data_IF_801051898950
#
_entry.id   IF_801051898950
#
_cell.length_a   1.000
_cell.length_b   1.000
_cell.length_c   1.000
_cell.angle_alpha   90.00
_cell.angle_beta   90.00
_cell.angle_gamma   90.00
#
_symmetry.space_group_name_H-M   'P 1'
#
loop_
_entity.id
_entity.type
_entity.pdbx_description
1 polymer ?
#
# COMPACT_ATOMS: atom_id res chain seq x y z
N UNK A 1 32.70 -5.62 12.47
CA UNK A 1 31.50 -4.47 12.04
C UNK A 1 30.57 -4.78 12.77
N UNK A 2 29.70 -3.69 13.43
CA UNK A 2 28.81 -3.84 14.04
C UNK A 2 27.18 -4.43 13.35
N UNK A 3 26.99 -5.71 13.42
CA UNK A 3 25.36 -6.32 12.58
C UNK A 3 24.42 -5.64 12.83
N UNK A 4 23.42 -5.76 12.22
CA UNK A 4 22.60 -5.78 12.83
C UNK A 4 21.51 -6.21 14.26
N UNK A 5 22.32 -7.58 14.19
CA UNK A 5 21.68 -7.87 15.62
C UNK A 5 22.48 -7.40 16.82
N UNK A 6 23.27 -6.54 16.75
CA UNK A 6 24.03 -6.24 18.13
C UNK A 6 23.04 -4.78 18.01
N UNK A 7 22.83 -3.81 16.59
CA UNK A 7 21.79 -3.07 16.97
C UNK A 7 20.40 -3.48 17.53
N UNK A 8 19.64 -4.30 17.25
CA UNK A 8 18.62 -4.90 17.91
C UNK A 8 18.58 -5.06 19.09
N UNK A 9 19.90 -5.23 19.84
CA UNK A 9 20.01 -5.55 21.21
C UNK A 9 20.60 -4.25 21.73
N UNK A 10 20.98 -3.27 21.26
CA UNK A 10 21.03 -2.33 21.80
C UNK A 10 20.40 -1.55 22.76
N UNK A 11 19.70 -1.28 23.94
CA UNK A 11 19.12 -0.69 24.33
C UNK A 11 19.62 0.83 25.17
N UNK A 12 20.53 0.89 24.34
CA UNK A 12 20.80 2.57 24.41
C UNK A 12 20.28 4.07 23.71
N UNK A 13 19.62 2.93 22.61
CA UNK A 13 19.09 4.07 21.44
C UNK A 13 17.87 4.73 21.75
N UNK A 14 17.58 5.65 21.53
CA UNK A 14 16.57 6.51 21.59
C UNK A 14 16.64 7.78 20.48
N UNK A 15 14.83 8.43 20.02
CA UNK A 15 15.04 9.35 19.28
C UNK A 15 14.96 10.47 20.44
N UNK A 16 15.38 11.95 19.89
CA UNK A 16 15.20 12.60 20.69
C UNK A 16 13.28 12.91 20.97
N UNK A 17 13.36 13.98 22.04
CA UNK A 17 11.87 14.18 22.45
C UNK A 17 11.04 15.52 21.23
N UNK A 18 10.18 15.38 20.52
CA UNK A 18 9.23 16.22 20.23
C UNK A 18 9.76 17.28 20.82
N UNK A 19 10.44 18.72 19.92
CA UNK A 19 10.81 20.13 20.43
C UNK A 19 9.61 20.61 20.75
N UNK A 20 9.45 21.32 21.92
CA UNK A 20 8.58 22.39 22.15
C UNK A 20 8.34 23.71 21.17
N UNK A 21 7.82 24.18 20.63
CA UNK A 21 8.09 25.28 20.02
C UNK A 21 6.36 25.87 18.93
N UNK A 22 6.52 26.38 18.34
CA UNK A 22 5.44 26.76 17.30
C UNK A 22 6.10 26.86 15.58
N UNK A 23 5.42 26.77 15.43
CA UNK A 23 5.22 27.21 13.44
C UNK A 23 4.49 27.96 12.80
N UNK A 24 4.38 28.86 12.19
CA UNK A 24 3.62 29.82 11.51
C UNK A 24 3.18 29.88 9.63
N UNK A 25 4.76 28.66 9.70
CA UNK A 25 4.86 27.99 8.00
C UNK A 25 5.38 26.67 8.38
N UNK A 26 5.50 26.46 7.15
CA UNK A 26 5.61 25.24 6.44
C UNK A 26 7.72 24.87 6.62
N UNK A 27 8.53 26.25 5.82
CA UNK A 27 9.74 26.08 6.67
C UNK A 27 10.12 26.34 7.93
N UNK A 28 9.14 26.81 8.95
CA UNK A 28 9.43 27.19 10.19
C UNK A 28 9.19 25.65 10.87
N UNK A 29 8.39 24.89 10.58
CA UNK A 29 7.74 23.36 11.21
C UNK A 29 8.94 22.56 10.67
N UNK A 30 9.56 22.96 9.52
CA UNK A 30 10.75 21.89 8.83
C UNK A 30 11.91 22.14 9.77
N UNK A 31 12.23 23.30 9.78
CA UNK A 31 13.83 23.89 10.44
C UNK A 31 13.50 23.46 11.94
N UNK A 32 12.44 24.10 12.44
CA UNK A 32 12.03 23.78 13.95
C UNK A 32 11.78 23.07 14.75
N UNK A 33 11.25 21.72 13.98
CA UNK A 33 11.00 20.37 14.25
C UNK A 33 11.44 18.84 13.43
N UNK A 34 10.70 19.27 11.96
CA UNK A 34 11.07 17.82 11.40
C UNK A 34 12.83 17.62 11.34
N UNK A 35 13.98 18.87 10.86
CA UNK A 35 14.96 18.45 10.61
C UNK A 35 15.65 17.97 11.57
N UNK A 36 15.00 17.84 13.19
CA UNK A 36 15.98 17.27 14.44
C UNK A 36 16.45 15.86 14.26
N UNK A 37 15.21 15.46 12.97
CA UNK A 37 14.89 13.66 12.64
C UNK A 37 15.41 13.23 11.82
N UNK A 38 16.02 14.11 11.37
CA UNK A 38 16.58 13.34 10.03
C UNK A 38 17.75 13.70 10.11
N UNK A 39 18.50 12.58 9.25
CA UNK A 39 20.36 11.98 9.21
C UNK A 39 20.97 12.91 8.67
N UNK A 40 21.75 13.73 9.39
CA UNK A 40 22.55 14.72 8.77
C UNK A 40 23.71 14.59 8.04
N UNK A 41 23.97 12.96 7.69
CA UNK A 41 24.96 12.84 6.41
C UNK A 41 24.10 11.93 5.79
N UNK A 42 23.76 13.01 4.14
CA UNK A 42 22.56 12.48 3.30
C UNK A 42 23.36 10.70 2.66
N UNK A 43 24.44 10.81 2.78
CA UNK A 43 25.50 9.05 1.96
C UNK A 43 24.74 8.30 2.98
N UNK A 44 24.33 7.74 4.11
CA UNK A 44 23.88 6.64 5.02
C UNK A 44 22.30 6.27 4.31
N UNK A 45 21.82 7.66 3.99
CA UNK A 45 20.31 7.33 3.14
C UNK A 45 20.72 6.84 1.87
N UNK A 46 21.47 7.48 1.07
CA UNK A 46 21.46 6.93 -0.50
C UNK A 46 22.25 5.75 0.16
N UNK A 47 23.11 5.11 1.11
CA UNK A 47 23.94 3.73 1.10
C UNK A 47 22.72 2.32 1.39
N UNK A 48 21.89 2.97 2.30
CA UNK A 48 20.46 2.51 2.63
C UNK A 48 19.66 2.30 0.97
N UNK A 49 19.17 3.36 0.66
CA UNK A 49 18.66 3.08 -0.72
C UNK A 49 19.21 2.10 -1.54
N UNK A 50 20.74 2.03 -1.75
CA UNK A 50 21.68 1.32 -2.74
C UNK A 50 21.37 0.09 -2.52
N UNK A 51 21.59 -0.61 -1.27
CA UNK A 51 21.42 -1.44 -0.38
C UNK A 51 20.37 -2.77 -1.01
N UNK A 52 18.91 -1.55 -0.61
CA UNK A 52 18.02 -1.97 -0.57
C UNK A 52 17.38 -2.14 -2.37
N UNK A 53 17.81 -1.72 -2.92
CA UNK A 53 17.97 -1.79 -4.64
C UNK A 53 18.51 -2.65 -4.60
N UNK A 54 19.58 -3.15 -4.68
CA UNK A 54 20.39 -4.43 -4.40
C UNK A 54 19.52 -5.74 -3.96
N UNK A 55 19.39 -5.58 -2.65
CA UNK A 55 18.43 -7.04 -2.40
C UNK A 55 17.14 -7.15 -3.23
N UNK A 56 16.68 -5.89 -3.26
CA UNK A 56 15.07 -5.84 -4.27
C UNK A 56 15.33 -6.71 -5.66
N UNK A 57 16.76 -7.06 -6.04
CA UNK A 57 16.53 -7.49 -7.59
C UNK A 57 17.62 -9.51 -6.94
N UNK A 58 18.12 -9.19 -5.95
CA UNK A 58 18.40 -11.04 -5.48
C UNK A 58 17.44 -11.85 -6.06
N UNK A 59 17.57 -13.03 -6.35
CA UNK A 59 16.83 -14.03 -6.29
C UNK A 59 16.61 -14.70 -5.10
N UNK A 60 17.40 -14.64 -3.73
CA UNK A 60 16.67 -15.08 -2.71
C UNK A 60 16.30 -14.20 -2.08
N UNK A 61 15.88 -13.02 -2.39
CA UNK A 61 15.18 -11.45 -1.39
C UNK A 61 13.73 -12.23 -1.41
N UNK A 62 13.46 -12.15 0.01
CA UNK A 62 12.06 -12.03 1.10
C UNK A 62 11.58 -10.62 0.66
N UNK A 63 10.43 -9.99 -0.79
CA UNK A 63 9.69 -8.52 -0.54
C UNK A 63 9.09 -8.38 0.72
N UNK A 64 8.85 -7.12 1.36
CA UNK A 64 8.03 -7.29 2.13
C UNK A 64 6.40 -6.23 1.64
N UNK A 65 5.72 -6.44 2.21
CA UNK A 65 4.29 -5.78 1.66
C UNK A 65 3.79 -5.64 3.45
N UNK A 66 3.56 -4.12 3.48
CA UNK A 66 3.02 -3.43 4.02
C UNK A 66 1.24 -4.36 3.78
N UNK A 67 0.71 -4.86 3.01
CA UNK A 67 -0.86 -5.04 2.72
C UNK A 67 -1.51 -5.99 4.21
N UNK A 68 -2.72 -5.72 4.49
CA UNK A 68 -3.67 -6.16 5.41
C UNK A 68 -3.00 -6.40 6.83
N UNK A 69 -2.28 -5.49 7.56
CA UNK A 69 -2.00 -4.94 8.71
C UNK A 69 -3.29 -4.69 9.70
N UNK A 70 -4.35 -4.32 9.28
CA UNK A 70 -5.23 -4.36 10.14
C UNK A 70 -6.50 -4.83 9.44
N UNK A 71 -6.44 -5.67 9.00
CA UNK A 71 -7.42 -6.67 8.43
C UNK A 71 -8.43 -8.02 9.80
N UNK A 72 -9.16 -8.05 9.40
CA UNK A 72 -10.29 -8.36 10.30
C UNK A 72 -11.11 -9.32 9.66
N UNK A 73 -11.26 -10.64 9.75
CA UNK A 73 -12.16 -11.82 9.47
C UNK A 73 -12.91 -12.61 10.57
N UNK A 74 -14.21 -12.31 10.42
CA UNK A 74 -15.21 -12.43 11.52
C UNK A 74 -14.81 -11.91 12.95
N UNK A 75 -14.29 -10.56 13.26
CA UNK A 75 -13.85 -9.71 14.24
C UNK A 75 -12.31 -10.25 14.98
N UNK A 76 -11.95 -11.44 14.26
CA UNK A 76 -10.35 -11.75 14.70
C UNK A 76 -9.44 -11.19 13.75
N UNK A 77 -8.38 -10.52 13.86
CA UNK A 77 -7.12 -10.27 13.36
C UNK A 77 -6.67 -11.28 12.72
N UNK A 78 -6.13 -10.78 11.34
CA UNK A 78 -5.89 -11.84 9.93
C UNK A 78 -4.64 -10.88 9.48
N UNK A 79 -4.02 -10.85 9.68
CA UNK A 79 -2.80 -9.71 9.45
C UNK A 79 -1.94 -10.48 8.20
N UNK A 80 -1.74 -11.79 8.75
CA UNK A 80 -0.92 -12.60 7.83
C UNK A 80 1.12 -12.24 8.28
N UNK A 81 0.71 -10.96 8.66
CA UNK A 81 3.01 -10.72 8.76
C UNK A 81 3.34 -11.70 9.46
N UNK A 82 4.52 -11.87 9.04
CA UNK A 82 5.61 -12.69 9.40
C UNK A 82 5.25 -14.67 8.25
N UNK A 83 4.40 -14.35 7.44
CA UNK A 83 3.90 -15.15 6.79
C UNK A 83 4.66 -15.73 5.28
N UNK A 84 5.47 -16.04 5.22
CA UNK A 84 6.33 -16.16 3.81
C UNK A 84 5.61 -16.71 2.68
N UNK A 85 5.54 -16.24 1.26
CA UNK A 85 4.60 -17.16 0.51
C UNK A 85 5.92 -16.97 -0.73
N UNK A 86 5.83 -17.99 -1.37
CA UNK A 86 7.33 -18.56 -2.37
C UNK A 86 6.62 -18.96 -3.57
N UNK A 87 6.81 -18.12 -4.79
CA UNK A 87 6.35 -18.40 -5.71
C UNK A 87 6.94 -20.10 -6.69
N UNK A 88 6.54 -20.14 -7.84
CA UNK A 88 7.39 -21.54 -8.26
C UNK A 88 8.86 -20.91 -9.09
N UNK A 89 9.05 -19.73 -9.00
CA UNK A 89 10.24 -19.70 -9.64
C UNK A 89 11.57 -18.79 -8.19
N UNK A 90 10.71 -19.29 -7.73
CA UNK A 90 11.51 -19.11 -6.26
C UNK A 90 11.28 -17.60 -5.36
N UNK A 91 11.03 -16.65 -6.51
CA UNK A 91 10.42 -15.22 -6.31
C UNK A 91 9.48 -14.96 -4.69
N UNK A 92 10.21 -14.46 -3.51
CA UNK A 92 9.42 -14.79 -1.99
C UNK A 92 9.27 -13.13 -1.93
N UNK A 93 7.82 -13.50 -1.04
CA UNK A 93 7.50 -11.97 -0.46
C UNK A 93 6.55 -12.64 1.28
N UNK A 94 6.89 -11.29 1.80
CA UNK A 94 5.89 -11.21 3.64
C UNK A 94 5.23 -10.23 3.51
N UNK A 95 4.09 -10.28 4.71
CA UNK A 95 3.22 -8.80 4.82
C UNK A 95 4.28 -8.75 6.53
N UNK A 96 4.37 -7.71 6.41
CA UNK A 96 5.33 -6.91 7.82
C UNK A 96 4.33 -5.53 8.34
N UNK A 97 4.20 -5.67 9.50
CA UNK A 97 3.90 -4.39 10.07
C UNK A 97 4.68 -3.35 9.55
N UNK A 98 3.84 -1.81 9.83
CA UNK A 98 4.68 -0.32 9.83
C UNK A 98 5.60 -0.42 10.76
N UNK A 99 5.29 -1.49 11.96
CA UNK A 99 7.17 -1.19 12.34
C UNK A 99 8.33 -1.17 12.37
N UNK A 100 8.35 -2.08 11.16
CA UNK A 100 9.43 -2.64 10.77
C UNK A 100 10.18 -1.75 9.92
N UNK A 101 9.32 -0.92 9.42
CA UNK A 101 9.79 0.67 8.40
C UNK A 101 10.63 1.50 9.99
N UNK A 102 9.93 1.58 11.03
CA UNK A 102 10.47 2.59 11.95
C UNK A 102 12.44 2.22 12.67
N UNK A 103 12.45 0.47 12.69
CA UNK A 103 13.23 -0.14 12.66
C UNK A 103 14.63 0.21 11.86
N UNK A 104 14.46 0.47 10.34
CA UNK A 104 15.31 0.77 9.59
C UNK A 104 15.38 2.13 9.43
N UNK A 105 14.08 2.95 10.17
CA UNK A 105 14.82 4.48 10.14
C UNK A 105 14.91 4.46 11.38
N UNK A 106 15.23 3.96 12.65
CA UNK A 106 15.94 4.22 13.50
C UNK A 106 17.69 3.66 13.70
N UNK A 107 17.93 2.96 12.52
CA UNK A 107 19.13 2.45 11.79
C UNK A 107 19.94 3.87 11.29
N UNK A 108 18.59 4.23 10.45
CA UNK A 108 19.30 5.63 9.70
C UNK A 108 19.95 6.79 10.43
N UNK A 109 18.77 7.03 11.31
CA UNK A 109 18.77 8.01 12.28
C UNK A 109 20.26 8.11 12.91
N UNK A 110 20.77 6.83 13.57
CA UNK A 110 22.01 6.93 14.17
C UNK A 110 23.17 6.71 13.19
N UNK A 111 23.09 6.41 11.88
CA UNK A 111 23.83 6.55 10.64
C UNK A 111 24.18 4.96 10.72
N UNK A 112 23.80 3.59 11.11
CA UNK A 112 23.66 2.40 10.58
C UNK A 112 23.48 2.51 9.54
N UNK A 113 24.51 1.67 8.60
CA UNK A 113 24.42 0.90 7.75
C UNK A 113 24.98 -0.54 7.71
N UNK A 114 23.67 -1.79 7.66
CA UNK A 114 24.42 -2.81 7.57
C UNK A 114 25.54 -3.58 6.15
N UNK A 115 26.24 -4.63 6.37
CA UNK A 115 26.85 -5.11 5.19
C UNK A 115 25.29 -5.70 4.06
N UNK A 116 25.73 -6.09 3.34
CA UNK A 116 24.62 -6.40 2.28
C UNK A 116 24.60 -7.88 2.61
N UNK A 117 25.38 -8.51 2.77
CA UNK A 117 25.45 -9.90 3.24
C UNK A 117 24.92 -10.13 4.65
N UNK A 118 24.78 -9.30 5.72
CA UNK A 118 24.36 -9.45 7.10
C UNK A 118 22.44 -8.57 7.21
N UNK A 119 22.35 -7.91 6.08
CA UNK A 119 20.92 -7.89 5.70
C UNK A 119 19.99 -8.69 5.18
N UNK A 120 20.54 -9.63 3.86
CA UNK A 120 20.24 -9.96 3.11
C UNK A 120 19.98 -11.56 4.40
N UNK A 121 21.20 -12.16 5.20
CA UNK A 121 20.97 -13.45 5.83
C UNK A 121 19.68 -13.30 7.30
N UNK A 122 19.71 -11.87 7.69
CA UNK A 122 18.74 -11.81 8.25
C UNK A 122 17.11 -12.14 7.98
N UNK A 123 17.43 -12.04 6.58
CA UNK A 123 15.97 -12.16 6.05
C UNK A 123 15.50 -13.71 5.71
N UNK A 124 16.83 -14.40 5.11
CA UNK A 124 16.90 -15.87 4.13
C UNK A 124 16.69 -17.03 5.44
N UNK A 125 17.52 -16.44 6.51
CA UNK A 125 17.39 -16.96 7.65
C UNK A 125 16.32 -17.02 8.44
N UNK A 126 15.13 -16.24 8.55
CA UNK A 126 13.97 -15.56 9.35
C UNK A 126 14.22 -14.97 10.23
N UNK A 127 15.70 -14.66 10.68
CA UNK A 127 16.09 -13.86 12.13
C UNK A 127 14.97 -12.86 12.44
N UNK A 128 14.74 -11.73 11.60
CA UNK A 128 14.15 -10.66 11.67
C UNK A 128 13.19 -10.96 12.21
N UNK A 129 12.35 -10.91 13.18
CA UNK A 129 10.69 -10.26 13.44
C UNK A 129 10.60 -9.06 12.87
N UNK A 130 8.84 -9.78 12.65
CA UNK A 130 7.79 -8.35 11.26
C UNK A 130 7.08 -8.18 12.27
N UNK A 131 7.03 -8.16 13.60
CA UNK A 131 5.89 -7.89 14.25
C UNK A 131 5.91 -6.92 15.21
N UNK A 132 4.81 -6.24 15.42
CA UNK A 132 4.97 -4.97 16.56
C UNK A 132 5.04 -5.64 18.02
N UNK A 133 5.16 -4.44 18.85
CA UNK A 133 4.93 -4.45 20.42
C UNK A 133 3.95 -5.00 20.75
N UNK A 134 2.78 -4.48 20.08
CA UNK A 134 1.19 -4.50 20.23
C UNK A 134 0.73 -5.93 20.22
N UNK A 135 1.97 -6.71 19.76
CA UNK A 135 1.31 -8.19 19.74
C UNK A 135 1.09 -8.91 18.54
N UNK A 136 1.14 -10.21 18.99
CA UNK A 136 1.18 -11.59 17.71
C UNK A 136 -0.52 -11.69 18.02
N UNK A 137 -1.24 -12.12 16.77
CA UNK A 137 -2.01 -13.01 16.67
C UNK A 137 -2.15 -14.65 17.06
N UNK A 138 -2.96 -14.95 17.29
CA UNK A 138 -3.05 -16.77 17.04
C UNK A 138 -2.68 -17.37 15.99
N UNK A 139 -2.73 -16.53 14.79
CA UNK A 139 -2.48 -17.00 13.41
C UNK A 139 -1.22 -17.00 13.03
N UNK A 140 -0.40 -15.43 13.30
CA UNK A 140 1.16 -15.25 13.16
C UNK A 140 1.73 -15.64 14.25
N UNK A 141 1.01 -16.52 15.93
CA UNK A 141 1.94 -17.43 16.13
C UNK A 141 2.25 -18.71 15.94
N UNK A 142 1.35 -18.99 15.49
CA UNK A 142 1.18 -20.44 14.69
C UNK A 142 1.68 -20.64 13.27
N UNK A 143 1.95 -19.45 12.54
CA UNK A 143 1.93 -19.88 10.84
C UNK A 143 3.24 -19.07 10.11
N UNK A 144 3.77 -18.23 10.96
CA UNK A 144 4.84 -17.50 10.63
C UNK A 144 6.19 -18.17 10.36
N UNK A 145 6.63 -17.70 9.43
CA UNK A 145 7.96 -17.97 8.59
C UNK A 145 8.87 -17.37 9.63
N UNK A 146 8.52 -16.27 10.09
CA UNK A 146 9.74 -15.31 10.88
C UNK A 146 9.40 -15.54 12.71
N UNK A 147 10.59 -15.05 13.14
CA UNK A 147 10.70 -15.41 14.46
C UNK A 147 9.69 -14.39 14.96
N UNK A 148 8.62 -14.83 16.25
CA UNK A 148 7.92 -13.93 16.88
C UNK A 148 8.40 -13.96 18.03
N UNK A 149 9.15 -12.49 17.87
CA UNK A 149 10.05 -12.04 19.03
C UNK A 149 9.53 -10.01 18.74
N UNK A 150 8.86 -9.96 19.95
CA UNK A 150 8.76 -8.30 19.93
C UNK A 150 10.15 -7.87 20.20
N UNK A 151 10.07 -6.22 19.11
CA UNK A 151 11.54 -5.81 19.91
C UNK A 151 11.10 -4.41 20.50
N UNK A 152 12.51 -4.23 21.28
CA UNK A 152 12.38 -2.91 22.54
C UNK A 152 11.56 -2.00 21.91
N UNK A 153 11.02 -1.18 22.93
CA UNK A 153 10.08 -0.11 22.54
C UNK A 153 11.09 0.85 22.48
N UNK A 154 12.31 1.01 22.36
CA UNK A 154 12.95 2.69 22.36
C UNK A 154 12.72 2.55 20.93
N UNK A 155 12.57 1.88 19.48
CA UNK A 155 12.14 1.66 18.29
C UNK A 155 11.04 2.61 18.19
N UNK A 156 10.30 2.92 18.71
CA UNK A 156 8.88 3.20 18.12
C UNK A 156 8.63 4.61 18.44
N UNK A 157 9.65 5.34 17.96
CA UNK A 157 9.71 6.76 17.61
C UNK A 157 8.66 7.77 18.97
N UNK A 158 8.68 7.17 20.41
CA UNK A 158 7.96 7.90 21.51
C UNK A 158 8.22 9.45 21.53
N UNK A 159 6.14 9.47 20.89
CA UNK A 159 6.22 10.82 20.42
C UNK A 159 5.95 11.53 19.47
N UNK A 160 6.38 10.76 18.63
CA UNK A 160 6.88 10.88 16.66
C UNK A 160 5.67 10.02 15.87
N UNK A 161 5.47 10.37 15.06
CA UNK A 161 4.84 9.91 13.76
C UNK A 161 5.79 9.45 12.60
N UNK A 162 5.80 8.70 12.08
CA UNK A 162 6.62 8.27 10.78
C UNK A 162 5.80 8.40 9.30
N UNK A 163 5.91 9.24 8.89
CA UNK A 163 5.49 10.07 7.65
C UNK A 163 5.93 9.64 6.46
N UNK A 164 5.00 8.98 5.23
CA UNK A 164 5.47 8.39 4.70
C UNK A 164 5.82 9.45 3.34
N UNK A 165 6.82 10.10 2.07
CA UNK A 165 6.34 11.15 1.35
C UNK A 165 5.63 10.46 -0.20
N UNK A 166 5.60 9.31 -0.38
CA UNK A 166 5.20 8.40 -1.47
C UNK A 166 3.94 7.61 -0.35
N UNK A 167 2.78 7.40 -0.78
CA UNK A 167 1.84 6.86 -0.28
C UNK A 167 2.07 5.12 -0.54
N UNK A 168 2.11 4.22 0.11
CA UNK A 168 2.48 2.92 0.16
C UNK A 168 1.38 2.23 -0.52
N UNK A 169 0.26 2.52 -0.15
CA UNK A 169 -0.98 1.46 -0.36
C UNK A 169 -2.32 3.27 -1.25
N UNK A 170 -2.26 3.63 -1.18
CA UNK A 170 -2.60 5.05 -2.11
C UNK A 170 -2.52 5.69 -3.28
N UNK A 171 -1.20 5.47 -3.23
CA UNK A 171 -0.50 5.90 -4.52
C UNK A 171 -0.62 4.92 -5.88
N UNK A 172 -1.32 5.08 -6.95
CA UNK A 172 -1.10 4.54 -8.18
C UNK A 172 0.34 4.35 -8.52
N UNK A 173 0.56 3.14 -9.15
CA UNK A 173 1.87 3.13 -10.30
C UNK A 173 1.42 4.00 -11.44
N UNK A 174 2.61 4.96 -11.84
CA UNK A 174 1.90 5.41 -12.96
C UNK A 174 2.15 4.94 -14.33
N UNK A 175 2.92 4.05 -14.25
CA UNK A 175 2.85 3.32 -15.70
C UNK A 175 1.88 1.52 -15.76
N UNK A 176 1.21 1.59 -14.43
CA UNK A 176 0.20 0.71 -14.25
C UNK A 176 -0.99 1.60 -13.32
N UNK A 177 -1.69 2.25 -13.55
CA UNK A 177 -2.44 3.17 -12.90
C UNK A 177 -4.15 2.65 -12.17
N UNK A 178 -4.00 1.38 -12.74
CA UNK A 178 -5.58 0.75 -12.84
C UNK A 178 -5.26 -0.67 -12.00
N UNK A 179 -3.63 -0.95 -11.35
CA UNK A 179 -3.63 -2.04 -10.95
C UNK A 179 -3.90 -2.29 -9.22
N UNK A 180 -4.34 -2.93 -8.63
CA UNK A 180 -4.46 -3.09 -7.21
C UNK A 180 -3.32 -4.26 -7.04
N UNK A 181 -2.25 -4.23 -5.92
CA UNK A 181 -1.77 -4.84 -5.75
C UNK A 181 -2.24 -6.40 -4.51
N UNK A 182 -3.40 -5.52 -4.31
CA UNK A 182 -4.03 -7.10 -2.98
C UNK A 182 -4.05 -7.95 -4.23
N UNK A 183 -4.99 -7.53 -5.34
CA UNK A 183 -4.59 -9.03 -6.06
C UNK A 183 -3.22 -9.57 -6.62
N UNK A 184 -2.39 -8.87 -6.36
CA UNK A 184 -1.60 -9.48 -6.80
C UNK A 184 -0.45 -10.01 -5.62
N UNK A 185 -0.46 -9.69 -4.36
CA UNK A 185 -0.25 -9.93 -3.00
C UNK A 185 -1.91 -10.89 -2.37
N UNK A 186 -2.19 -11.78 -2.66
CA UNK A 186 -3.43 -12.38 -2.02
C UNK A 186 -3.18 -12.88 -0.60
N UNK A 187 -3.76 -12.86 0.40
CA UNK A 187 -3.60 -13.39 1.83
C UNK A 187 -3.12 -14.73 1.57
N UNK A 188 -3.99 -15.13 0.75
CA UNK A 188 -4.49 -17.01 0.89
C UNK A 188 -5.49 -17.39 2.10
N UNK A 189 -5.43 -18.64 1.83
CA UNK A 189 -6.17 -19.24 3.28
C UNK A 189 -5.15 -19.57 4.66
N UNK A 190 -5.42 -19.91 5.82
CA UNK A 190 -4.48 -20.23 7.04
C UNK A 190 -3.94 -21.93 6.65
N UNK A 191 -4.67 -22.74 6.09
CA UNK A 191 -4.55 -23.90 5.60
C UNK A 191 -3.40 -23.70 4.37
N UNK A 192 -3.31 -23.06 3.48
CA UNK A 192 -2.19 -22.47 2.59
C UNK A 192 -0.83 -22.76 2.91
N UNK A 193 -0.05 -22.20 4.46
CA UNK A 193 0.92 -22.36 5.13
C UNK A 193 1.06 -23.65 5.58
N UNK A 194 2.16 -24.33 4.99
CA UNK A 194 2.41 -25.70 5.23
C UNK A 194 3.88 -25.77 6.00
N UNK A 195 4.03 -26.53 6.88
CA UNK A 195 5.67 -26.81 7.92
C UNK A 195 6.31 -27.37 6.66
N UNK A 196 7.73 -26.35 6.54
CA UNK A 196 8.63 -26.90 5.55
C UNK A 196 9.91 -27.04 6.64
N UNK A 197 10.96 -28.03 6.59
CA UNK A 197 12.00 -28.07 7.58
C UNK A 197 12.07 -27.22 8.51
N UNK A 198 10.75 -26.92 9.84
CA UNK A 198 10.14 -26.39 11.02
C UNK A 198 9.88 -24.94 11.10
N UNK A 199 9.69 -24.40 9.12
CA UNK A 199 9.08 -22.90 8.98
C UNK A 199 8.00 -23.11 8.13
N UNK A 200 7.08 -22.78 8.55
CA UNK A 200 6.08 -22.51 7.83
C UNK A 200 6.11 -21.51 6.31
N UNK A 201 5.94 -22.36 5.69
CA UNK A 201 5.40 -21.61 4.47
C UNK A 201 4.83 -21.63 3.52
N UNK A 202 4.01 -20.84 2.67
CA UNK A 202 3.30 -21.02 1.36
C UNK A 202 3.64 -21.49 0.07
N UNK A 203 4.25 -22.07 -0.51
CA UNK A 203 4.23 -22.43 -1.80
C UNK A 203 2.85 -22.44 -2.96
N UNK A 204 3.43 -21.37 -3.94
CA UNK A 204 2.58 -21.23 -5.11
C UNK A 204 3.05 -22.24 -6.41
N UNK A 205 2.67 -22.31 -7.10
CA UNK A 205 2.56 -23.16 -8.52
C UNK A 205 2.76 -22.29 -9.76
N UNK A 206 2.61 -21.14 -9.30
CA UNK A 206 2.72 -20.05 -10.50
C UNK A 206 3.86 -19.64 -10.36
N UNK A 207 4.44 -18.52 -10.67
CA UNK A 207 5.49 -17.23 -10.79
C UNK A 207 4.72 -16.16 -11.34
N UNK A 208 5.24 -15.01 -11.02
CA UNK A 208 4.79 -13.90 -11.41
C UNK A 208 5.15 -13.29 -12.96
N UNK A 209 4.41 -12.40 -13.32
CA UNK A 209 4.93 -11.83 -14.67
C UNK A 209 6.21 -10.53 -14.56
N UNK A 210 6.86 -10.79 -15.44
CA UNK A 210 8.08 -9.72 -14.98
C UNK A 210 7.26 -7.98 -14.52
N UNK A 211 6.41 -7.53 -14.98
CA UNK A 211 5.25 -6.65 -14.74
C UNK A 211 4.99 -6.63 -13.30
N UNK A 212 4.37 -7.57 -12.69
CA UNK A 212 4.09 -7.63 -11.39
C UNK A 212 5.13 -7.82 -10.29
N UNK A 213 6.67 -8.26 -10.88
CA UNK A 213 7.67 -8.13 -10.06
C UNK A 213 7.81 -6.89 -9.88
N UNK A 214 7.32 -6.04 -11.18
CA UNK A 214 8.32 -4.22 -10.56
C UNK A 214 7.53 -4.13 -9.77
N UNK A 215 5.63 -4.30 -10.02
CA UNK A 215 4.76 -3.42 -8.76
C UNK A 215 5.20 -4.07 -7.70
N UNK A 216 5.73 -4.95 -7.28
CA UNK A 216 5.86 -5.76 -5.62
C UNK A 216 7.25 -5.10 -5.58
N UNK A 217 8.26 -4.79 -6.02
CA UNK A 217 9.89 -4.09 -6.13
C UNK A 217 9.05 -2.49 -5.94
N UNK A 218 8.35 -2.21 -6.26
CA UNK A 218 8.31 -0.96 -6.12
C UNK A 218 7.39 -0.40 -4.85
N UNK A 219 6.11 -1.43 -4.68
CA UNK A 219 5.61 -1.73 -2.93
C UNK A 219 6.46 -1.85 -1.88
N UNK A 220 7.18 -2.58 -2.27
CA UNK A 220 8.53 -3.18 -1.14
C UNK A 220 9.46 -1.85 -0.77
N UNK A 221 10.01 -1.03 -2.13
CA UNK A 221 10.56 0.06 -1.81
C UNK A 221 9.84 1.42 -0.99
N UNK A 222 8.63 1.41 -1.52
CA UNK A 222 8.07 2.25 -0.70
C UNK A 222 7.46 2.00 0.68
N UNK A 223 7.64 0.66 0.72
CA UNK A 223 7.09 0.57 2.14
C UNK A 223 8.79 0.45 3.10
N UNK A 224 10.03 0.17 2.50
CA UNK A 224 10.95 0.12 3.47
C UNK A 224 11.99 1.30 3.03
N UNK A 225 12.54 2.14 2.27
CA UNK A 225 13.13 2.75 2.22
C UNK A 225 12.92 3.98 2.42
N UNK A 226 14.42 4.37 3.83
CA UNK A 226 14.27 5.63 4.32
C UNK A 226 14.08 6.89 3.78
N UNK A 227 14.58 6.82 2.11
CA UNK A 227 14.32 7.50 1.62
C UNK A 227 12.79 8.62 1.51
N UNK A 228 11.74 7.25 1.80
CA UNK A 228 10.40 8.05 1.17
C UNK A 228 9.89 8.58 2.90
N UNK A 229 10.69 8.69 3.72
CA UNK A 229 10.43 8.64 5.44
C UNK A 229 10.54 9.63 6.13
N UNK A 230 10.25 10.73 7.03
CA UNK A 230 9.78 11.72 7.39
C UNK A 230 9.41 11.01 9.23
N UNK A 231 9.81 11.93 10.51
CA UNK A 231 9.38 11.98 11.51
C UNK A 231 8.69 13.41 11.62
N UNK A 232 7.15 13.55 11.88
CA UNK A 232 6.38 14.34 12.78
C UNK A 232 6.17 14.69 13.89
N UNK A 233 5.36 15.29 14.55
CA UNK A 233 5.13 14.89 16.01
C UNK A 233 3.64 14.55 16.35
N UNK A 234 3.51 13.21 16.73
CA UNK A 234 2.02 12.36 16.66
C UNK A 234 0.75 13.60 16.94
N UNK A 235 -0.69 12.98 16.74
CA UNK A 235 -1.57 13.53 17.33
C UNK A 235 -2.06 14.08 19.05
N UNK A 236 -0.73 13.28 19.78
CA UNK A 236 -0.80 14.24 21.13
C UNK A 236 -0.05 15.08 21.35
N UNK A 237 0.69 15.11 20.67
CA UNK A 237 1.98 16.13 20.78
C UNK A 237 1.91 17.43 19.73
N UNK A 238 0.69 17.62 18.99
CA UNK A 238 0.69 18.61 18.26
C UNK A 238 -0.53 18.75 17.94
N UNK A 239 -1.53 20.20 17.79
CA UNK A 239 -3.03 20.95 17.72
C UNK A 239 -3.49 20.38 16.87
N UNK A 240 -2.62 19.61 15.34
CA UNK A 240 -3.09 19.56 14.12
C UNK A 240 -3.15 18.11 13.67
N UNK A 241 -4.25 17.34 13.42
CA UNK A 241 -4.39 15.86 12.72
C UNK A 241 -3.78 15.84 11.82
N UNK A 242 -3.43 14.64 11.51
CA UNK A 242 -2.36 14.08 10.35
C UNK A 242 -1.53 14.82 9.85
N UNK A 243 -0.85 15.35 10.04
CA UNK A 243 0.15 16.49 9.73
C UNK A 243 1.00 16.02 8.78
N UNK A 244 1.64 14.92 8.95
CA UNK A 244 2.26 14.28 7.61
C UNK A 244 1.88 13.31 6.82
N UNK A 245 0.22 13.86 7.01
CA UNK A 245 -0.33 13.47 5.30
C UNK A 245 -1.58 14.91 5.00
N UNK A 246 -0.55 16.12 5.49
CA UNK A 246 -0.68 17.28 4.94
C UNK A 246 -0.12 17.48 3.48
N UNK A 247 -0.64 17.81 3.03
CA UNK A 247 -0.30 17.56 1.36
C UNK A 247 0.93 18.92 1.25
N UNK A 248 1.06 19.64 1.43
CA UNK A 248 1.91 21.38 1.39
C UNK A 248 3.02 20.84 2.16
N UNK A 249 3.10 20.05 3.39
CA UNK A 249 4.11 19.58 4.10
C UNK A 249 4.55 18.39 3.44
N UNK A 250 3.88 17.65 2.90
CA UNK A 250 4.36 16.43 1.95
C UNK A 250 5.06 16.93 0.70
N UNK A 251 4.42 17.95 0.04
CA UNK A 251 4.75 18.51 -1.08
C UNK A 251 6.44 19.27 -0.85
N UNK A 252 6.59 20.20 0.31
CA UNK A 252 7.59 20.59 0.83
C UNK A 252 9.09 19.72 1.20
N UNK A 253 8.76 18.45 1.61
CA UNK A 253 9.48 17.38 2.04
C UNK A 253 10.22 17.02 0.85
N UNK A 254 9.37 16.89 -0.07
CA UNK A 254 9.21 15.69 -1.27
C UNK A 254 10.33 16.56 -2.27
N UNK A 255 9.80 18.15 -2.35
CA UNK A 255 11.10 18.68 -2.96
C UNK A 255 12.11 19.09 -2.12
N UNK A 256 12.15 18.95 -0.90
CA UNK A 256 13.44 18.81 -0.42
C UNK A 256 14.34 17.92 -0.39
N UNK A 257 13.87 16.30 -0.14
CA UNK A 257 14.30 15.00 -0.54
C UNK A 257 15.02 15.26 -2.36
N UNK A 258 14.21 15.65 -2.95
CA UNK A 258 14.94 16.24 -4.45
C UNK A 258 16.19 16.49 -4.05
N UNK A 259 15.97 17.69 -3.80
CA UNK A 259 17.30 18.77 -3.40
C UNK A 259 18.23 17.66 -2.66
N UNK A 260 18.42 17.25 -2.09
CA UNK A 260 19.46 16.74 -0.70
C UNK A 260 19.93 15.47 -1.75
N UNK A 261 19.05 14.23 -1.56
CA UNK A 261 19.26 13.25 -2.26
C UNK A 261 19.45 13.14 -3.88
N UNK A 262 19.01 14.06 -4.50
CA UNK A 262 19.27 14.41 -5.86
C UNK A 262 18.87 12.63 -7.22
N UNK A 263 20.03 12.26 -7.54
CA UNK A 263 20.05 11.03 -8.30
C UNK A 263 19.40 9.77 -7.63
N UNK A 264 19.45 9.50 -6.81
CA UNK A 264 18.82 8.74 -5.79
C UNK A 264 17.76 8.50 -4.96
N UNK A 265 17.16 10.13 -5.28
CA UNK A 265 15.84 10.04 -4.95
C UNK A 265 15.09 9.70 -6.51
N UNK A 266 15.31 10.02 -7.60
CA UNK A 266 15.42 10.23 -8.52
C UNK A 266 14.98 8.37 -8.95
N UNK A 267 15.84 7.73 -8.72
CA UNK A 267 16.11 6.39 -9.28
C UNK A 267 15.44 5.71 -8.27
N UNK A 268 14.68 6.39 -6.55
CA UNK A 268 13.50 5.83 -6.13
C UNK A 268 12.56 6.01 -6.80
N UNK A 269 12.06 6.95 -7.09
CA UNK A 269 10.70 7.60 -7.75
C UNK A 269 10.70 6.71 -9.40
N UNK A 270 11.62 6.08 -9.65
CA UNK A 270 11.08 5.00 -10.89
C UNK A 270 11.30 3.99 -10.83
N UNK A 271 11.79 3.31 -10.01
CA UNK A 271 11.69 1.85 -8.61
C UNK A 271 10.27 1.87 -8.08
N UNK A 272 10.09 2.99 -7.80
CA UNK A 272 8.84 2.95 -7.09
C UNK A 272 7.52 3.04 -7.72
N UNK A 273 7.58 3.57 -8.94
CA UNK A 273 6.73 4.07 -10.66
C UNK A 273 5.75 4.53 -9.78
N UNK A 274 6.58 5.79 -9.44
CA UNK A 274 6.00 7.26 -9.25
C UNK A 274 6.09 8.61 -10.11
N UNK A 275 5.35 9.30 -10.78
CA UNK A 275 5.79 9.78 -12.15
C UNK A 275 6.55 10.91 -11.09
N UNK A 276 7.59 11.69 -11.64
CA UNK A 276 8.81 12.76 -11.19
C UNK A 276 7.95 13.58 -12.03
N UNK A 277 6.69 14.34 -12.11
CA UNK A 277 6.14 15.64 -12.36
C UNK A 277 5.31 15.69 -11.10
N UNK A 278 5.31 14.29 -9.96
CA UNK A 278 4.98 14.67 -8.67
C UNK A 278 6.02 15.36 -7.92
N UNK A 279 7.41 15.83 -8.30
CA UNK A 279 8.02 16.35 -7.93
C UNK A 279 7.60 17.95 -8.09
N UNK A 280 6.97 18.94 -7.06
CA UNK A 280 6.57 20.13 -6.65
C UNK A 280 8.13 20.93 -7.75
N UNK A 281 7.18 21.64 -9.05
CA UNK A 281 7.84 22.73 -9.50
C UNK A 281 8.29 24.28 -8.86
N UNK A 282 7.90 24.39 -7.68
CA UNK A 282 8.16 25.54 -6.70
C UNK A 282 9.44 25.45 -6.15
N UNK A 283 9.81 26.35 -5.68
CA UNK A 283 11.21 26.78 -4.95
C UNK A 283 10.87 26.18 -3.45
N UNK A 284 12.00 25.76 -3.27
CA UNK A 284 11.18 25.69 -1.48
C UNK A 284 10.63 26.38 -0.58
N UNK A 285 11.41 27.91 -0.77
CA UNK A 285 11.34 29.16 -0.18
C UNK A 285 9.73 29.77 -0.93
N UNK A 286 8.99 28.92 -1.32
CA UNK A 286 7.67 29.56 -2.12
C UNK A 286 6.54 28.10 -1.78
N UNK A 287 7.08 26.86 -1.42
CA UNK A 287 6.42 26.35 -0.78
C UNK A 287 6.48 26.41 0.89
N UNK A 288 7.66 27.03 1.28
CA UNK A 288 7.37 27.38 2.72
C UNK A 288 7.35 27.97 3.35
N UNK A 289 6.83 29.23 2.47
CA UNK A 289 5.85 30.55 2.96
C UNK A 289 4.44 30.40 2.94
N UNK A 290 4.30 29.13 2.24
CA UNK A 290 2.79 28.90 2.69
C UNK A 290 2.19 28.37 4.54
N UNK A 291 1.19 29.94 4.77
CA UNK A 291 0.68 29.76 6.12
C UNK A 291 0.37 28.77 6.38
N UNK A 292 0.23 28.08 7.54
CA UNK A 292 -0.15 26.93 8.19
C UNK A 292 -0.67 27.84 9.65
N UNK A 293 -2.17 27.33 10.06
CA UNK A 293 -2.14 27.42 10.73
C UNK A 293 -1.31 27.42 11.96
N UNK A 294 -1.24 28.31 13.06
CA UNK A 294 -0.29 28.76 14.11
C UNK A 294 -0.48 26.87 14.76
N UNK A 295 1.03 26.30 14.24
CA UNK A 295 1.23 24.42 14.79
C UNK A 295 1.79 24.57 16.28
N UNK A 296 0.91 24.31 17.41
CA UNK A 296 2.29 24.60 18.41
C UNK A 296 2.06 22.65 18.45
N UNK A 297 3.32 22.42 18.90
CA UNK A 297 4.17 20.83 18.75
C UNK A 297 4.92 21.46 20.30
N UNK A 298 4.74 20.11 21.36
CA UNK A 298 5.37 19.79 22.11
C UNK A 298 5.35 18.45 23.04
N UNK A 299 6.13 17.70 23.96
CA UNK A 299 6.00 16.93 24.34
C UNK A 299 5.00 16.46 25.80
N UNK A 300 4.40 17.52 25.51
CA UNK A 300 2.94 17.45 26.38
C UNK A 300 1.94 17.24 25.95
N UNK A 301 0.73 16.73 25.66
CA UNK A 301 -0.43 16.15 25.49
C UNK A 301 -1.14 17.75 25.12
N UNK A 302 -0.86 18.31 23.83
CA UNK A 302 -1.63 18.75 23.10
C UNK A 302 -3.23 19.21 22.87
N UNK A 303 -3.89 19.79 23.45
CA UNK A 303 -5.42 20.16 22.57
C UNK A 303 -5.61 20.20 21.34
N UNK A 304 -6.64 19.35 20.95
CA UNK A 304 -6.15 19.11 19.62
C UNK A 304 -7.32 19.83 19.09
N UNK A 305 -7.04 21.01 18.15
CA UNK A 305 -7.63 21.35 17.31
C UNK A 305 -8.51 20.40 16.26
N UNK A 306 -9.84 20.25 15.71
CA UNK A 306 -10.39 19.53 14.64
C UNK A 306 -10.15 20.47 13.56
N UNK A 307 -9.44 20.13 12.91
CA UNK A 307 -9.35 20.44 11.15
C UNK A 307 -9.94 19.85 10.26
N UNK A 308 -11.03 20.20 9.05
CA UNK A 308 -11.54 19.27 8.58
C UNK A 308 -10.66 18.69 7.45
N UNK A 309 -9.89 17.74 7.20
CA UNK A 309 -9.46 17.13 6.11
C UNK A 309 -10.03 17.52 4.57
N UNK A 310 -8.99 18.58 3.87
CA UNK A 310 -9.18 18.53 2.27
C UNK A 310 -8.79 17.81 1.75
N UNK A 311 -10.42 16.78 1.57
CA UNK A 311 -9.49 15.43 0.75
C UNK A 311 -8.87 15.65 -0.25
N UNK A 312 -7.94 15.37 -1.03
CA UNK A 312 -7.56 15.15 -2.56
C UNK A 312 -8.86 15.29 -2.97
N UNK A 313 -9.39 16.34 -4.24
CA UNK A 313 -10.20 15.86 -5.00
C UNK A 313 -9.00 15.01 -6.14
N UNK A 314 -9.85 13.92 -6.18
CA UNK A 314 -9.62 13.02 -7.39
C UNK A 314 -9.83 13.74 -8.15
N UNK A 315 -9.13 13.95 -9.39
CA UNK A 315 -9.35 14.90 -10.77
C UNK A 315 -10.47 13.39 -11.86
N UNK A 316 -11.57 13.47 -11.05
CA UNK A 316 -12.01 12.77 -12.70
C UNK A 316 -11.71 13.90 -13.70
N UNK A 317 -10.90 13.55 -14.18
CA UNK A 317 -10.70 13.54 -16.21
C UNK A 317 -11.31 12.27 -16.78
N UNK A 318 -12.79 13.52 -16.56
CA UNK A 318 -13.63 12.77 -17.68
C UNK A 318 -13.23 13.02 -19.35
N UNK A 319 -13.10 11.99 -19.89
CA UNK A 319 -13.47 11.69 -21.10
C UNK A 319 -12.71 12.43 -22.02
N UNK A 320 -11.30 12.20 -23.01
CA UNK A 320 -11.05 12.53 -23.96
C UNK A 320 -11.96 10.40 -25.10
N UNK A 321 -12.30 11.09 -26.36
CA UNK A 321 -12.86 10.39 -27.31
C UNK A 321 -12.19 9.81 -28.13
N UNK A 322 -11.75 8.31 -28.13
CA UNK A 322 -11.77 7.62 -29.24
C UNK A 322 -12.60 6.70 -29.41
N UNK A 323 -12.90 6.45 -30.78
CA UNK A 323 -13.89 5.80 -31.71
C UNK A 323 -12.90 4.31 -32.10
N UNK A 324 -12.91 3.26 -31.68
CA UNK A 324 -13.39 2.11 -32.56
C UNK A 324 -13.54 0.91 -31.62
N UNK A 325 -14.99 0.47 -32.34
CA UNK A 325 -15.93 -0.88 -31.28
C UNK A 325 -15.29 -1.53 -30.50
N UNK A 326 -15.12 -2.30 -29.81
CA UNK A 326 -14.91 -3.52 -29.23
C UNK A 326 -16.09 -3.79 -28.85
N UNK A 327 -17.24 -5.19 -29.42
CA UNK A 327 -18.41 -5.28 -29.13
C UNK A 327 -18.69 -5.05 -28.01
N UNK A 328 -18.23 -5.62 -26.92
CA UNK A 328 -18.61 -5.67 -25.42
C UNK A 328 -18.86 -4.40 -24.48
N UNK A 329 -18.12 -3.56 -25.52
CA UNK A 329 -18.50 -2.36 -24.76
C UNK A 329 -19.66 -1.45 -24.69
N UNK A 330 -20.05 -1.50 -26.10
CA UNK A 330 -21.52 -1.37 -27.08
C UNK A 330 -22.51 -2.14 -26.03
N UNK A 331 -22.35 -3.38 -25.88
CA UNK A 331 -23.13 -4.48 -25.39
C UNK A 331 -23.56 -3.99 -23.74
N UNK A 332 -22.40 -3.82 -22.97
CA UNK A 332 -22.70 -2.60 -21.63
C UNK A 332 -23.07 -1.89 -21.89
N UNK A 333 -22.82 -0.77 -22.38
CA UNK A 333 -23.84 0.27 -22.93
C UNK A 333 -25.22 0.56 -22.73
N UNK A 334 -25.33 -0.78 -23.96
CA UNK A 334 -26.99 -0.69 -24.21
C UNK A 334 -27.64 -1.25 -22.70
N UNK A 335 -26.66 -2.16 -22.24
CA UNK A 335 -27.97 -2.23 -20.03
C UNK A 335 -27.64 -0.99 -19.14
N UNK A 336 -26.81 -0.19 -19.42
CA UNK A 336 -26.82 0.90 -18.79
C UNK A 336 -27.71 2.16 -19.53
N UNK A 337 -28.56 2.06 -20.18
CA UNK A 337 -29.59 2.73 -20.94
C UNK A 337 -30.66 2.24 -20.93
N UNK A 338 -31.82 3.54 -20.68
CA UNK A 338 -33.30 3.03 -20.24
C UNK A 338 -33.53 3.38 -18.90
N UNK A 339 -34.69 2.81 -18.86
CA UNK A 339 -35.48 2.55 -17.38
C UNK A 339 -34.97 1.63 -16.19
N UNK A 340 -34.68 2.15 -15.08
CA UNK A 340 -34.48 1.27 -14.13
C UNK A 340 -35.20 0.33 -13.78
N UNK A 341 -34.84 -1.35 -14.17
CA UNK A 341 -35.95 -2.40 -13.97
C UNK A 341 -36.11 -2.67 -12.67
N UNK A 342 -37.21 -3.15 -12.00
CA UNK A 342 -37.56 -3.43 -10.92
C UNK A 342 -37.86 -4.98 -10.37
N UNK A 343 -36.59 -5.58 -10.04
CA UNK A 343 -36.58 -6.45 -8.67
C UNK A 343 -35.72 -7.13 -9.31
N UNK A 344 -34.65 -7.93 -8.93
CA UNK A 344 -33.48 -9.06 -9.43
C UNK A 344 -33.11 -9.77 -8.20
N UNK A 345 -32.87 -11.19 -8.74
CA UNK A 345 -32.12 -12.21 -7.77
C UNK A 345 -30.64 -12.23 -8.22
N UNK A 346 -30.15 -13.06 -7.32
CA UNK A 346 -28.55 -13.25 -7.65
C UNK A 346 -28.51 -14.86 -7.88
N UNK A 347 -27.63 -15.12 -9.28
CA UNK A 347 -27.55 -15.80 -9.99
C UNK A 347 -26.26 -16.71 -10.11
N UNK A 348 -25.94 -17.93 -9.92
CA UNK A 348 -25.02 -18.67 -9.91
C UNK A 348 -24.40 -19.25 -11.50
N UNK A 349 -23.43 -18.56 -11.89
CA UNK A 349 -23.14 -18.75 -13.02
C UNK A 349 -21.61 -19.87 -12.99
N UNK A 350 -21.93 -21.46 -13.78
CA UNK A 350 -20.70 -21.69 -13.86
C UNK A 350 -18.92 -21.30 -15.02
N UNK A 351 -18.53 -20.18 -14.14
CA UNK A 351 -17.07 -20.18 -15.19
C UNK A 351 -15.89 -19.99 -14.32
N UNK A 352 -14.90 -20.86 -14.62
CA UNK A 352 -13.79 -20.81 -13.98
C UNK A 352 -12.31 -20.47 -15.10
N UNK A 353 -11.43 -20.23 -15.17
CA UNK A 353 -10.41 -19.80 -16.01
C UNK A 353 -9.14 -20.33 -14.67
N UNK A 354 -7.80 -19.85 -15.09
CA UNK A 354 -6.47 -19.92 -14.66
C UNK A 354 -6.56 -18.56 -13.62
N UNK A 355 -6.81 -17.43 -14.15
CA UNK A 355 -7.20 -16.41 -13.01
C UNK A 355 -8.12 -16.17 -12.34
N UNK A 356 -9.76 -16.70 -12.24
CA UNK A 356 -10.64 -16.81 -11.00
C UNK A 356 -11.67 -17.79 -10.93
N UNK A 357 -12.42 -17.77 -10.60
CA UNK A 357 -13.40 -18.89 -10.09
C UNK A 357 -14.48 -18.19 -9.42
N UNK A 358 -15.43 -18.44 -10.45
CA UNK A 358 -16.75 -17.01 -10.53
C UNK A 358 -17.80 -18.13 -9.41
N UNK A 359 -18.22 -17.53 -8.32
CA UNK A 359 -19.16 -18.12 -7.92
C UNK A 359 -20.79 -17.48 -7.82
N UNK A 360 -21.11 -16.45 -8.36
CA UNK A 360 -22.57 -16.03 -8.44
C UNK A 360 -21.96 -14.32 -9.16
N UNK A 361 -23.05 -13.93 -9.93
CA UNK A 361 -23.41 -12.10 -10.10
C UNK A 361 -24.67 -11.97 -9.58
N UNK A 362 -24.86 -10.69 -9.26
CA UNK A 362 -25.28 -10.01 -8.94
C UNK A 362 -25.94 -8.35 -9.43
N UNK A 363 -26.73 -8.14 -8.90
CA UNK A 363 -27.56 -6.44 -9.12
C UNK A 363 -27.08 -6.25 -7.83
N UNK A 364 -25.93 -5.25 -7.30
CA UNK A 364 -26.13 -4.08 -5.91
C UNK A 364 -26.14 -2.92 -5.95
N UNK A 365 -26.25 -2.47 -5.35
CA UNK A 365 -26.53 -1.10 -4.80
C UNK A 365 -25.56 0.14 -4.41
N UNK A 366 -24.89 0.83 -4.63
CA UNK A 366 -23.88 1.83 -4.26
C UNK A 366 -24.16 3.33 -3.86
N UNK A 367 -24.16 3.68 -2.44
CA UNK A 367 -24.56 5.16 -1.85
C UNK A 367 -23.71 5.76 -2.80
N UNK A 368 -24.26 6.94 -3.33
CA UNK A 368 -23.42 8.12 -3.91
C UNK A 368 -22.88 8.72 -2.83
N UNK A 369 -23.51 9.16 -1.90
CA UNK A 369 -23.56 10.08 -0.99
C UNK A 369 -23.31 9.90 0.65
N UNK A 370 -22.86 10.28 1.21
CA UNK A 370 -22.48 9.49 3.02
C UNK A 370 -23.69 9.66 3.63
N UNK A 371 -24.84 10.33 2.99
CA UNK A 371 -26.13 10.73 3.63
C UNK A 371 -27.38 9.83 2.97
N UNK A 372 -27.16 8.49 2.55
CA UNK A 372 -27.60 8.03 2.26
C UNK A 372 -28.69 8.28 1.04
N UNK A 373 -28.80 8.70 0.29
CA UNK A 373 -29.89 10.02 -0.30
C UNK A 373 -29.97 9.46 -1.42
N UNK A 374 -29.02 9.18 -2.40
CA UNK A 374 -28.68 8.55 -3.97
C UNK A 374 -28.11 7.38 -3.80
N UNK A 375 -28.58 6.78 -4.76
CA UNK A 375 -27.94 4.88 -5.18
C UNK A 375 -28.04 4.81 -6.76
N UNK A 376 -26.85 4.33 -6.86
CA UNK A 376 -26.54 4.02 -8.51
C UNK A 376 -26.32 2.38 -8.09
N UNK A 377 -27.17 1.82 -9.53
CA UNK A 377 -26.75 0.77 -9.49
C UNK A 377 -26.13 0.16 -9.81
N UNK A 378 -25.51 -1.26 -10.18
CA UNK A 378 -23.86 -1.75 -10.21
C UNK A 378 -24.25 -3.03 -10.57
N UNK A 379 -23.53 -4.04 -11.80
CA UNK A 379 -23.23 -5.72 -11.32
C UNK A 379 -22.21 -5.83 -10.40
N UNK A 380 -22.40 -7.20 -10.20
CA UNK A 380 -21.02 -7.93 -8.84
C UNK A 380 -21.17 -8.77 -9.13
N UNK A 381 -20.17 -9.43 -10.72
CA UNK A 381 -19.45 -10.52 -10.59
C UNK A 381 -19.21 -10.89 -9.49
N UNK A 382 -18.80 -11.97 -8.83
CA UNK A 382 -18.69 -12.27 -7.42
C UNK A 382 -17.44 -13.56 -7.47
N UNK A 383 -15.84 -13.36 -7.61
CA UNK A 383 -15.12 -14.38 -7.57
C UNK A 383 -14.40 -14.87 -6.71
N UNK A 384 -13.65 -15.81 -7.10
CA UNK A 384 -12.40 -16.35 -6.04
C UNK A 384 -11.15 -16.11 -7.06
N UNK A 385 -10.50 -15.58 -6.50
CA UNK A 385 -9.21 -14.83 -7.09
C UNK A 385 -7.87 -16.20 -7.27
N UNK A 386 -7.45 -16.51 -8.46
CA UNK A 386 -6.61 -17.59 -8.60
C UNK A 386 -4.96 -16.71 -8.79
N UNK A 387 -5.32 -15.96 -9.81
CA UNK A 387 -4.19 -15.16 -10.30
C UNK A 387 -4.92 -13.35 -10.72
N UNK A 388 -4.08 -12.73 -10.83
CA UNK A 388 -4.13 -11.32 -10.77
C UNK A 388 -4.72 -10.98 -12.24
N UNK A 389 -5.38 -10.47 -12.79
CA UNK A 389 -6.12 -10.14 -13.96
C UNK A 389 -5.97 -8.51 -14.58
N UNK A 390 -5.83 -7.76 -13.45
CA UNK A 390 -5.05 -6.29 -13.46
C UNK A 390 -4.44 -5.77 -14.35
N UNK A 391 -3.31 -6.59 -15.07
CA UNK A 391 -2.33 -6.33 -15.92
C UNK A 391 -2.83 -6.63 -17.66
N UNK A 392 -3.95 -7.64 -17.74
CA UNK A 392 -4.76 -7.93 -18.82
C UNK A 392 -5.24 -7.07 -19.66
N UNK A 393 -4.59 -7.50 -21.11
CA UNK A 393 -4.97 -5.80 -22.13
C UNK A 393 -6.29 -5.39 -22.02
N UNK A 394 -7.06 -6.66 -22.40
CA UNK A 394 -9.13 -6.41 -22.61
C UNK A 394 -9.67 -5.46 -21.27
N UNK A 395 -8.51 -6.15 -19.89
CA UNK A 395 -9.05 -5.91 -18.40
C UNK A 395 -8.86 -4.32 -19.07
N UNK A 396 -7.59 -3.89 -18.64
CA UNK A 396 -6.92 -2.71 -19.13
C UNK A 396 -8.24 -1.69 -19.91
N UNK A 397 -8.41 -2.06 -21.07
CA UNK A 397 -9.58 -1.39 -21.80
C UNK A 397 -10.98 -1.17 -21.28
N UNK A 398 -11.19 -2.38 -20.57
CA UNK A 398 -12.31 -2.38 -20.46
C UNK A 398 -12.79 -1.01 -19.12
N UNK A 399 -12.18 -1.30 -18.03
CA UNK A 399 -12.01 -0.33 -17.06
C UNK A 399 -11.38 1.02 -17.24
N UNK A 400 -11.09 1.10 -18.41
CA UNK A 400 -10.65 2.98 -19.01
C UNK A 400 -11.83 3.07 -19.73
N UNK A 401 -12.68 2.51 -20.41
CA UNK A 401 -13.73 2.52 -21.49
C UNK A 401 -15.26 2.51 -20.47
N UNK A 402 -14.84 2.07 -19.03
CA UNK A 402 -16.62 1.81 -18.56
C UNK A 402 -16.05 2.05 -16.95
N UNK A 403 -16.74 2.90 -16.17
CA UNK A 403 -16.97 2.67 -14.81
C UNK A 403 -16.59 1.36 -13.64
N UNK A 404 -15.51 0.61 -13.70
CA UNK A 404 -15.28 -0.37 -13.71
C UNK A 404 -14.46 -0.68 -12.47
N UNK A 405 -14.72 -0.90 -10.97
CA UNK A 405 -13.74 -1.54 -10.27
C UNK A 405 -13.84 -2.69 -9.66
N UNK A 406 -12.68 -3.46 -8.77
CA UNK A 406 -12.04 -4.70 -8.14
C UNK A 406 -12.81 -4.35 -7.05
N UNK A 407 -13.30 -4.91 -6.18
CA UNK A 407 -13.96 -4.43 -4.74
C UNK A 407 -13.66 -6.00 -3.76
N UNK A 408 -12.87 -5.69 -2.57
CA UNK A 408 -12.52 -6.65 -1.83
C UNK A 408 -14.25 -7.06 -0.91
N UNK A 409 -14.98 -8.25 -0.55
CA UNK A 409 -16.04 -8.17 0.05
C UNK A 409 -15.49 -8.76 1.27
N UNK A 410 -15.88 -7.83 2.11
CA UNK A 410 -15.91 -7.29 3.56
C UNK A 410 -16.69 -8.27 4.29
N UNK A 411 -17.63 -8.19 3.85
CA UNK A 411 -19.34 -8.71 5.00
C UNK A 411 -20.25 -9.67 4.20
N UNK A 412 -20.71 -10.24 4.52
CA UNK A 412 -21.85 -10.85 4.07
C UNK A 412 -21.32 -12.58 3.63
N UNK A 413 -21.67 -13.29 3.05
CA UNK A 413 -21.80 -14.88 2.73
C UNK A 413 -21.06 -14.90 1.95
N UNK A 414 -20.21 -13.79 1.15
CA UNK A 414 -18.56 -13.87 0.12
C UNK A 414 -17.66 -13.40 0.82
N UNK A 415 -17.44 -13.17 1.90
CA UNK A 415 -16.39 -13.07 3.10
C UNK A 415 -14.64 -13.51 2.27
N UNK A 416 -14.30 -12.79 2.02
CA UNK A 416 -13.09 -13.34 1.66
C UNK A 416 -12.58 -13.58 0.07
N UNK A 417 -13.80 -12.77 -0.83
CA UNK A 417 -13.94 -13.27 -2.34
C UNK A 417 -13.81 -12.00 -3.01
N UNK A 418 -13.63 -11.25 -4.20
CA UNK A 418 -13.52 -10.34 -5.06
C UNK A 418 -14.70 -10.23 -5.37
N UNK A 419 -15.52 -8.80 -6.35
CA UNK A 419 -16.47 -8.71 -7.05
C UNK A 419 -15.84 -7.52 -8.06
N UNK A 420 -15.72 -7.92 -9.55
CA UNK A 420 -15.76 -6.90 -10.29
C UNK A 420 -17.20 -6.09 -10.41
N UNK A 421 -16.85 -4.79 -10.12
CA UNK A 421 -18.23 -4.18 -9.99
C UNK A 421 -18.40 -3.16 -11.19
N UNK A 422 -19.62 -3.34 -12.38
CA UNK A 422 -20.11 -2.43 -13.10
C UNK A 422 -20.84 -1.62 -13.18
N UNK A 423 -20.68 -0.43 -13.07
CA UNK A 423 -21.31 0.86 -12.51
C UNK A 423 -22.30 1.74 -13.17
N UNK A 424 -23.30 2.05 -12.95
CA UNK A 424 -24.51 2.94 -13.58
C UNK A 424 -25.29 1.78 -14.48
N UNK A 425 -25.89 0.41 -14.09
CA UNK A 425 -26.23 0.04 -14.66
C UNK A 425 -28.26 0.61 -14.53
N UNK A 426 -29.07 0.33 -15.45
CA UNK A 426 -30.45 0.09 -15.84
C UNK A 426 -30.72 -1.01 -15.65
N UNK A 427 -30.57 -2.11 -16.47
CA UNK A 427 -30.70 -3.48 -16.57
C UNK A 427 -30.36 -4.62 -15.91
N UNK A 428 -30.61 -5.51 -15.60
CA UNK A 428 -29.80 -6.87 -15.21
C UNK A 428 -29.37 -7.74 -15.95
N UNK A 429 -28.17 -7.84 -15.70
CA UNK A 429 -27.23 -8.95 -16.49
C UNK A 429 -28.16 -10.17 -16.48
N UNK A 430 -27.69 -11.09 -17.35
CA UNK A 430 -27.88 -12.44 -17.97
C UNK A 430 -26.57 -13.45 -17.87
N UNK A 431 -26.84 -14.78 -17.90
CA UNK A 431 -25.76 -15.34 -17.97
C UNK A 431 -25.07 -15.05 -19.32
N UNK A 432 -25.51 -14.76 -20.79
CA UNK A 432 -24.62 -14.35 -21.56
C UNK A 432 -23.79 -13.28 -21.59
N UNK A 433 -23.99 -12.17 -20.95
CA UNK A 433 -23.69 -11.26 -21.67
C UNK A 433 -22.13 -11.21 -19.98
N UNK A 434 -22.52 -11.62 -18.88
CA UNK A 434 -21.55 -12.10 -18.02
C UNK A 434 -20.70 -12.80 -18.71
N UNK A 435 -20.77 -13.87 -18.99
CA UNK A 435 -19.79 -14.76 -19.67
C UNK A 435 -18.89 -14.01 -21.31
N UNK A 436 -19.97 -13.42 -21.90
CA UNK A 436 -18.72 -11.96 -22.75
C UNK A 436 -18.05 -11.44 -22.38
N UNK A 437 -18.41 -10.89 -20.96
CA UNK A 437 -17.26 -10.10 -20.49
C UNK A 437 -16.19 -10.49 -19.95
N UNK A 438 -16.19 -11.83 -19.12
CA UNK A 438 -15.61 -12.57 -19.20
C UNK A 438 -14.84 -12.89 -19.90
N UNK A 439 -14.96 -13.69 -20.93
CA UNK A 439 -14.67 -14.37 -22.18
C UNK A 439 -13.65 -12.78 -23.03
N UNK A 440 -14.05 -12.33 -22.88
CA UNK A 440 -13.66 -10.80 -23.60
C UNK A 440 -12.41 -10.23 -22.47
N UNK A 441 -12.30 -10.32 -21.04
CA UNK A 441 -11.41 -9.65 -20.28
C UNK A 441 -10.46 -10.73 -20.33
N UNK A 442 -10.49 -12.18 -20.61
CA UNK A 442 -10.11 -13.01 -20.69
C UNK A 442 -9.07 -13.65 -21.71
N UNK A 443 -9.44 -13.23 -22.65
CA UNK A 443 -9.03 -13.49 -24.47
C UNK A 443 -7.67 -13.39 -24.26
N UNK A 444 -6.93 -14.41 -25.37
CA UNK A 444 -5.61 -14.45 -24.77
C UNK A 444 -5.32 -13.10 -26.07
#
# INVERSE_FOLDING_TARGET
MKTIQDFLNDSTFSFPAVPTGTASSIEEFYENCIKTTLQKDSSIVKEWHNLLVEYSKDSESILLSRLYESRKVNGQWDTRRGMETIMNDNFSYAFASNFFARIIYSMVYVGFVPEYKNFKDMFINHIFSLYSFIGTTDCERKYSSFVNKAYKPVFYTQGWYLAHIISINDEQFYKFPNVNIKEILVPGKLSDWKLFNNIYKRKLNYSFTNDEKKIIIAHFLRFIDPINYFLVPNQNNINVKSIGENKNVVDYILRRSFEVYGDSFINFLDLALVDKNTIPKQNLSDLGKEKIFTLKFSNKKSNVEKIIPVKSQKNNLLQRNLPNNDDIIQKISYYKSGNISKGFSETSLRYANDYIDVVSYSHSNKWLDSIHSNMEKMWSIIYKPKHSFSMLKNWNKLINSENIEITDIKKGQHIGKYAIRIRGMKKSPNDEIIKEILEYIFAK
#
